data_IF_251654740224
#
_entry.id   IF_251654740224
#
_cell.length_a   1.000
_cell.length_b   1.000
_cell.length_c   1.000
_cell.angle_alpha   90.00
_cell.angle_beta   90.00
_cell.angle_gamma   90.00
#
_symmetry.space_group_name_H-M   'P 1'
#
loop_
_entity.id
_entity.type
_entity.pdbx_description
1 polymer ?
#
# COMPACT_ATOMS: atom_id res chain seq x y z
N UNK A 1 -25.64 -23.94 2.10
CA UNK A 1 -25.76 -22.42 2.51
C UNK A 1 -25.43 -21.66 3.66
N UNK A 2 -24.32 -21.01 3.58
CA UNK A 2 -22.90 -20.08 4.84
C UNK A 2 -22.33 -21.61 5.12
N UNK A 3 -21.02 -21.44 5.16
CA UNK A 3 -19.99 -20.42 5.36
C UNK A 3 -18.74 -20.55 4.49
N UNK A 4 -18.55 -19.06 3.73
CA UNK A 4 -17.14 -19.51 3.54
C UNK A 4 -16.04 -19.06 4.15
N UNK A 5 -15.47 -20.18 4.58
CA UNK A 5 -14.24 -19.98 5.33
C UNK A 5 -12.86 -18.77 4.89
N UNK A 6 -13.14 -17.57 5.04
CA UNK A 6 -12.43 -16.89 4.54
C UNK A 6 -11.04 -17.30 5.52
N UNK A 7 -10.11 -18.44 5.32
CA UNK A 7 -8.48 -18.83 5.88
C UNK A 7 -7.87 -17.45 5.02
N UNK A 8 -7.96 -16.60 6.47
CA UNK A 8 -7.10 -14.96 6.61
C UNK A 8 -5.66 -16.04 7.03
N UNK A 9 -4.94 -16.39 5.68
CA UNK A 9 -3.35 -16.43 6.15
C UNK A 9 -2.54 -15.39 6.68
N UNK A 10 -2.13 -15.84 7.93
CA UNK A 10 -1.11 -15.32 9.06
C UNK A 10 -0.34 -15.19 8.81
N UNK A 11 0.44 -13.56 8.00
CA UNK A 11 1.74 -13.70 7.28
C UNK A 11 2.37 -14.10 8.93
N UNK A 12 3.39 -15.14 8.78
CA UNK A 12 4.68 -15.08 9.43
C UNK A 12 5.27 -14.11 9.88
N UNK A 13 6.33 -14.10 11.15
CA UNK A 13 6.81 -13.08 11.53
C UNK A 13 7.85 -11.89 11.01
N UNK A 14 7.57 -10.56 10.40
CA UNK A 14 8.49 -9.71 10.26
C UNK A 14 8.04 -8.52 10.62
N UNK A 15 9.60 -7.91 11.23
CA UNK A 15 9.94 -6.60 11.90
C UNK A 15 8.98 -5.45 11.92
N UNK A 16 8.13 -5.28 12.99
CA UNK A 16 7.03 -4.09 12.87
C UNK A 16 7.54 -3.03 12.54
N UNK A 17 8.05 -2.30 11.27
CA UNK A 17 8.47 -1.02 10.67
C UNK A 17 6.70 -0.96 10.24
N UNK A 18 6.67 0.45 10.77
CA UNK A 18 5.51 1.58 10.65
C UNK A 18 5.08 0.88 9.77
N UNK A 19 3.66 0.00 10.29
CA UNK A 19 2.73 -0.26 9.53
C UNK A 19 1.91 0.46 8.61
N UNK A 20 2.40 0.32 7.04
CA UNK A 20 1.55 0.12 5.81
C UNK A 20 0.40 -0.08 5.94
N UNK A 21 -0.97 0.95 6.28
CA UNK A 21 -1.40 -0.15 6.58
C UNK A 21 -2.46 -0.12 5.31
N UNK A 22 -3.45 -0.95 4.90
CA UNK A 22 -3.84 -0.82 3.39
C UNK A 22 -5.05 0.11 3.03
N UNK A 23 -5.10 1.51 3.74
CA UNK A 23 -5.30 2.93 3.59
C UNK A 23 -4.53 3.18 3.07
N UNK A 24 -3.31 3.07 3.41
CA UNK A 24 -2.16 4.06 2.71
C UNK A 24 -1.78 3.52 0.92
N UNK A 25 -2.25 2.22 1.06
CA UNK A 25 -2.08 1.67 -0.12
C UNK A 25 -3.02 1.91 -1.29
N UNK A 26 -4.14 2.35 -0.66
CA UNK A 26 -5.55 2.42 -1.46
C UNK A 26 -5.42 4.13 -1.47
N UNK A 27 -4.55 4.95 -0.94
CA UNK A 27 -4.63 6.10 -0.99
C UNK A 27 -3.20 6.45 -2.02
N UNK A 28 -2.22 5.29 -2.36
CA UNK A 28 -1.14 5.80 -3.38
C UNK A 28 -1.67 5.49 -4.73
N UNK A 29 -2.69 4.11 -4.49
CA UNK A 29 -3.82 3.71 -5.87
C UNK A 29 -4.63 4.93 -6.40
N UNK A 30 -4.93 5.33 -5.39
CA UNK A 30 -6.02 6.64 -6.02
C UNK A 30 -5.27 7.52 -6.49
N UNK A 31 -4.07 8.27 -5.78
CA UNK A 31 -3.02 9.22 -6.66
C UNK A 31 -2.41 8.59 -8.21
N UNK A 32 -2.32 7.25 -8.35
CA UNK A 32 -1.83 7.01 -9.73
C UNK A 32 -2.75 6.40 -10.39
N UNK A 33 -3.55 6.66 -10.49
CA UNK A 33 -5.27 6.34 -11.12
C UNK A 33 -5.56 7.73 -11.40
N UNK A 34 -5.34 8.71 -10.66
CA UNK A 34 -5.73 9.87 -11.34
C UNK A 34 -4.05 10.39 -12.13
N UNK A 35 -3.12 10.33 -11.91
CA UNK A 35 -1.91 10.99 -12.41
C UNK A 35 -0.81 9.69 -12.45
N UNK A 36 -0.75 9.07 -13.49
CA UNK A 36 0.17 7.46 -13.90
C UNK A 36 1.76 7.88 -13.84
N UNK A 37 1.98 9.24 -14.43
CA UNK A 37 3.45 9.67 -14.11
C UNK A 37 4.04 10.13 -12.54
N UNK A 38 2.90 9.99 -11.58
CA UNK A 38 3.09 10.26 -10.43
C UNK A 38 4.48 9.88 -9.58
N UNK A 39 5.30 10.23 -9.22
CA UNK A 39 6.72 9.94 -8.70
C UNK A 39 7.09 9.24 -7.30
N UNK A 40 7.35 8.24 -6.86
CA UNK A 40 7.17 7.35 -6.09
C UNK A 40 7.68 8.53 -4.73
N UNK A 41 8.73 9.73 -5.14
CA UNK A 41 8.70 10.45 -3.90
C UNK A 41 7.60 11.59 -3.95
N UNK A 42 6.98 12.00 -4.87
CA UNK A 42 5.40 12.47 -4.72
C UNK A 42 4.62 11.78 -4.05
N UNK A 43 4.55 10.35 -4.06
CA UNK A 43 3.52 9.33 -3.19
C UNK A 43 4.15 9.53 -1.47
N UNK A 44 5.60 9.14 -1.45
CA UNK A 44 5.68 9.49 -0.40
C UNK A 44 5.68 10.76 0.55
N UNK A 45 5.95 12.21 -0.19
CA UNK A 45 5.33 13.36 0.63
C UNK A 45 4.12 13.59 0.38
N UNK A 46 3.05 13.02 -0.56
CA UNK A 46 1.79 12.88 -0.22
C UNK A 46 1.47 12.02 1.27
N UNK A 47 1.80 11.55 1.30
CA UNK A 47 0.84 10.42 2.51
C UNK A 47 1.48 11.00 3.70
N UNK A 48 3.10 11.60 3.94
CA UNK A 48 3.73 12.04 4.76
C UNK A 48 2.83 13.41 5.07
N UNK A 49 2.20 14.34 4.23
CA UNK A 49 1.63 15.70 4.25
C UNK A 49 0.12 15.64 4.59
N UNK A 50 -0.22 14.36 4.39
CA UNK A 50 -2.16 13.96 4.31
C UNK A 50 -2.06 13.16 5.58
N UNK A 51 -1.27 12.45 5.89
CA UNK A 51 -1.40 11.03 6.80
C UNK A 51 -0.14 11.33 8.13
N UNK A 52 0.94 12.21 8.24
CA UNK A 52 1.54 12.14 8.90
C UNK A 52 2.36 11.16 8.53
N UNK A 53 2.91 10.25 7.55
CA UNK A 53 3.07 8.64 8.05
C UNK A 53 4.26 8.99 6.49
N UNK A 54 5.59 8.96 7.09
CA UNK A 54 6.94 8.68 6.97
C UNK A 54 7.31 7.36 6.03
N UNK A 55 7.35 7.30 4.88
CA UNK A 55 7.91 6.19 4.36
C UNK A 55 9.31 5.96 3.33
N UNK A 56 9.84 4.80 3.03
CA UNK A 56 10.81 4.96 2.30
C UNK A 56 10.26 4.58 0.92
N UNK A 57 10.64 6.06 -0.18
CA UNK A 57 10.22 5.49 -1.64
C UNK A 57 10.33 3.63 -2.45
N UNK A 58 10.73 3.26 -1.60
CA UNK A 58 11.13 1.62 -1.83
C UNK A 58 9.94 0.69 -1.03
N UNK A 59 9.63 0.93 -0.11
CA UNK A 59 7.95 0.98 0.52
C UNK A 59 7.08 1.51 -0.04
N UNK A 60 7.07 2.24 -0.60
CA UNK A 60 5.41 2.47 -1.81
C UNK A 60 5.80 1.80 -2.53
N UNK A 61 6.81 1.71 -3.23
CA UNK A 61 7.33 1.19 -5.26
C UNK A 61 6.69 -0.84 -4.57
N UNK A 62 7.41 -1.39 -3.31
CA UNK A 62 7.07 -2.89 -2.89
C UNK A 62 4.78 -3.29 -2.75
N UNK A 63 4.78 -2.22 -2.18
CA UNK A 63 3.17 -1.90 -1.98
C UNK A 63 2.31 -2.07 -3.02
N UNK A 64 2.44 -0.90 -4.14
CA UNK A 64 2.06 -0.73 -5.27
C UNK A 64 2.52 -1.91 -6.31
N UNK A 65 3.42 -2.54 -6.20
CA UNK A 65 3.80 -3.31 -6.94
C UNK A 65 2.92 -5.19 -6.74
N UNK A 66 3.27 -5.00 -5.27
CA UNK A 66 2.20 -6.28 -5.33
C UNK A 66 0.46 -5.73 -5.00
N UNK A 67 0.31 -4.63 -4.92
CA UNK A 67 -1.14 -4.54 -5.37
C UNK A 67 -1.34 -4.77 -7.02
N UNK A 68 -0.86 -4.27 -7.51
CA UNK A 68 -0.81 -4.14 -8.98
C UNK A 68 -0.60 -5.24 -9.64
N UNK A 69 0.37 -6.17 -9.17
CA UNK A 69 0.34 -7.78 -9.58
C UNK A 69 -0.95 -8.69 -9.29
N UNK A 70 -1.94 -8.43 -8.08
CA UNK A 70 -3.14 -8.53 -7.49
C UNK A 70 -4.61 -8.42 -8.79
N UNK A 71 -4.18 -7.74 -9.85
CA UNK A 71 -5.13 -7.32 -10.71
C UNK A 71 -5.01 -8.68 -12.08
N UNK A 72 -6.10 -9.65 -11.65
CA UNK A 72 -6.38 -10.29 -12.19
C UNK A 72 -7.40 -10.18 -13.30
#
# INVERSE_FOLDING_TARGET
>A
MTHEEDVRVRPRGGKRGVKVTEACVEFWLSKLRDDPDITLRQLVDALKHERGVVVVPQTVKNHVDDACFTLK
#
